data_IF_700619928949
#
_entry.id   IF_700619928949
#
_cell.length_a   1.000
_cell.length_b   1.000
_cell.length_c   1.000
_cell.angle_alpha   90.00
_cell.angle_beta   90.00
_cell.angle_gamma   90.00
#
_symmetry.space_group_name_H-M   'P 1'
#
loop_
_entity.id
_entity.type
_entity.pdbx_description
1 polymer ?
#
# COMPACT_ATOMS: atom_id res chain seq x y z
N UNK A 1 5.00 15.03 23.03
CA UNK A 1 5.81 13.61 23.53
C UNK A 1 5.85 13.02 22.83
N UNK A 2 6.97 12.01 21.95
CA UNK A 2 6.97 11.12 21.31
C UNK A 2 6.37 9.79 22.10
N UNK A 3 5.40 9.22 20.85
CA UNK A 3 4.67 8.15 20.82
C UNK A 3 5.93 6.85 20.03
N UNK A 4 6.42 6.80 19.31
CA UNK A 4 7.09 6.02 18.89
C UNK A 4 8.62 6.50 18.78
N UNK A 5 9.52 6.06 18.92
CA UNK A 5 10.72 6.35 18.56
C UNK A 5 11.89 5.31 17.86
N UNK A 6 12.47 5.42 16.84
CA UNK A 6 12.83 4.19 16.17
C UNK A 6 14.64 4.63 16.35
N UNK A 7 15.92 3.81 16.84
CA UNK A 7 16.76 4.50 16.18
C UNK A 7 17.65 3.68 16.20
N UNK A 8 18.64 3.93 14.67
CA UNK A 8 19.66 3.02 14.54
C UNK A 8 18.86 1.61 14.11
N UNK A 9 17.90 1.59 13.25
CA UNK A 9 17.35 0.57 12.58
C UNK A 9 18.08 0.35 11.11
N UNK A 10 18.55 -0.87 11.46
CA UNK A 10 18.95 -1.48 10.03
C UNK A 10 17.90 -2.85 9.46
N UNK A 11 18.25 -2.86 8.51
CA UNK A 11 17.35 -4.27 8.02
C UNK A 11 17.15 -4.74 6.71
N UNK A 12 17.76 -5.84 6.11
CA UNK A 12 18.25 -6.31 4.91
C UNK A 12 17.27 -7.54 4.76
N UNK A 13 17.11 -8.24 3.53
CA UNK A 13 16.75 -9.60 2.87
C UNK A 13 17.87 -10.15 1.65
N UNK A 14 18.28 -11.04 2.58
CA UNK A 14 19.62 -11.34 1.78
C UNK A 14 20.82 -10.58 1.43
N UNK A 15 21.18 -10.06 0.85
CA UNK A 15 22.21 -8.96 0.06
C UNK A 15 21.88 -7.80 0.06
N UNK A 16 20.60 -7.59 0.44
CA UNK A 16 19.98 -6.43 -0.11
C UNK A 16 19.47 -5.53 1.06
N UNK A 17 20.38 -4.78 1.16
CA UNK A 17 19.86 -3.42 2.16
C UNK A 17 18.40 -2.61 1.92
N UNK A 18 17.51 -2.81 3.07
CA UNK A 18 16.09 -2.03 3.09
C UNK A 18 16.08 -0.82 4.08
N UNK A 19 16.71 -0.83 4.78
CA UNK A 19 17.08 0.25 6.09
C UNK A 19 18.67 0.17 6.37
N UNK A 20 19.50 1.16 6.21
CA UNK A 20 21.05 1.36 7.04
C UNK A 20 20.92 2.06 7.86
N UNK A 21 20.88 2.05 9.21
CA UNK A 21 20.84 2.96 10.11
C UNK A 21 20.06 3.93 10.10
N UNK A 22 18.67 3.96 10.19
CA UNK A 22 17.59 4.96 10.41
C UNK A 22 16.86 4.98 11.28
N UNK A 23 16.74 6.37 11.64
CA UNK A 23 15.81 6.94 12.63
C UNK A 23 15.02 7.47 12.35
N UNK A 24 13.95 7.12 12.97
CA UNK A 24 12.21 7.48 13.03
C UNK A 24 11.44 8.63 14.51
N UNK A 25 11.21 9.31 14.26
CA UNK A 25 9.88 10.01 15.46
C UNK A 25 9.22 10.34 15.01
N UNK A 26 7.72 9.85 15.23
CA UNK A 26 6.42 9.85 15.79
C UNK A 26 5.96 10.88 16.75
N UNK A 27 5.29 12.02 16.86
CA UNK A 27 4.48 12.57 17.70
C UNK A 27 3.19 12.41 17.82
N UNK A 28 2.56 12.97 19.30
CA UNK A 28 1.05 13.32 19.18
C UNK A 28 0.43 14.10 18.08
N UNK A 29 -0.16 13.94 17.48
CA UNK A 29 -1.23 14.39 16.16
C UNK A 29 -0.32 14.58 14.57
N UNK A 30 0.65 14.08 14.98
CA UNK A 30 1.71 14.04 13.60
C UNK A 30 0.61 13.14 12.54
N UNK A 31 0.30 13.94 11.39
CA UNK A 31 0.06 12.66 10.32
C UNK A 31 1.10 12.74 9.34
N UNK A 32 1.63 11.66 9.14
CA UNK A 32 2.82 11.03 8.09
C UNK A 32 2.38 10.37 7.10
N UNK A 33 3.04 10.75 5.58
CA UNK A 33 3.18 10.04 4.99
C UNK A 33 4.11 9.12 4.09
N UNK A 34 4.51 7.98 4.42
CA UNK A 34 5.44 7.36 4.07
C UNK A 34 5.78 6.58 2.73
N UNK A 35 6.43 7.61 1.86
CA UNK A 35 6.38 7.49 0.75
C UNK A 35 7.58 6.73 -0.09
N UNK A 36 7.94 6.03 -1.21
CA UNK A 36 8.69 5.86 -1.55
C UNK A 36 8.94 4.77 -2.89
N UNK A 37 9.51 4.66 -3.41
CA UNK A 37 9.23 3.54 -5.05
C UNK A 37 8.73 1.73 -4.41
N UNK A 38 8.20 1.31 -4.93
CA UNK A 38 7.68 0.02 -4.78
C UNK A 38 9.05 -1.10 -4.28
N UNK A 39 8.88 -1.83 -3.27
CA UNK A 39 10.15 -2.21 -2.95
C UNK A 39 10.99 -1.63 -1.73
N UNK A 40 10.77 -0.62 -1.58
CA UNK A 40 11.88 0.50 -0.82
C UNK A 40 11.81 0.15 0.53
N UNK A 41 10.55 -0.73 1.06
CA UNK A 41 10.82 -1.46 2.71
C UNK A 41 9.27 -0.27 3.61
N UNK A 42 8.15 -0.02 2.71
CA UNK A 42 7.72 0.80 3.30
C UNK A 42 6.29 0.17 4.03
N UNK A 43 6.01 -1.34 3.55
CA UNK A 43 5.25 -2.08 4.74
C UNK A 43 6.68 -2.81 4.81
N UNK A 44 7.46 -2.80 5.21
CA UNK A 44 8.25 -3.25 5.96
C UNK A 44 9.04 -3.08 7.31
N UNK A 45 9.20 -1.35 6.70
CA UNK A 45 8.64 -0.28 8.03
C UNK A 45 7.67 -0.84 9.42
N UNK A 46 6.62 -1.06 8.51
CA UNK A 46 5.25 -0.81 9.30
C UNK A 46 5.37 -2.29 10.13
N UNK A 47 5.61 -3.16 9.28
CA UNK A 47 5.95 -4.65 9.82
C UNK A 47 6.74 -4.63 11.26
N UNK A 48 7.61 -4.27 10.67
CA UNK A 48 9.23 -3.91 11.85
C UNK A 48 8.48 -2.98 13.37
N UNK A 49 7.86 -1.88 13.23
CA UNK A 49 7.69 -0.73 14.09
C UNK A 49 6.28 -1.99 14.94
N UNK A 50 5.64 -2.33 14.15
CA UNK A 50 4.63 -3.09 14.93
C UNK A 50 4.72 -4.30 15.54
N UNK A 51 6.14 -5.11 15.02
CA UNK A 51 6.78 -6.16 15.93
C UNK A 51 6.28 -7.28 15.18
N UNK A 52 5.86 -7.64 13.70
CA UNK A 52 5.73 -8.70 12.96
C UNK A 52 6.88 -8.92 12.19
N UNK A 53 8.04 -8.31 12.20
CA UNK A 53 9.17 -8.68 11.72
C UNK A 53 10.23 -7.95 12.82
N UNK A 54 11.20 -8.34 12.82
CA UNK A 54 12.10 -8.22 13.62
C UNK A 54 13.29 -7.60 13.18
N UNK A 55 14.20 -6.59 13.26
CA UNK A 55 15.04 -5.77 12.85
C UNK A 55 16.14 -6.37 12.90
N UNK A 56 17.19 -6.69 11.71
CA UNK A 56 18.73 -6.34 12.26
C UNK A 56 19.42 -6.34 13.11
N UNK A 57 19.37 -4.83 13.17
CA UNK A 57 20.25 -4.02 14.69
C UNK A 57 18.83 -2.66 14.22
N UNK A 58 19.12 -2.18 15.79
CA UNK A 58 18.33 -0.86 16.22
C UNK A 58 17.40 -1.39 17.17
N UNK A 59 16.85 -0.07 17.76
CA UNK A 59 15.92 0.19 18.90
C UNK A 59 14.40 0.80 18.63
N UNK A 60 13.69 0.36 19.08
CA UNK A 60 11.92 0.77 18.71
C UNK A 60 11.33 0.86 19.93
N UNK A 61 10.98 1.93 20.27
CA UNK A 61 10.33 2.44 21.58
C UNK A 61 9.06 3.09 21.54
N UNK A 62 7.94 2.27 21.91
CA UNK A 62 6.38 2.73 22.31
C UNK A 62 6.33 3.44 23.38
N UNK A 63 6.03 4.71 23.63
CA UNK A 63 5.42 5.29 24.36
C UNK A 63 4.60 4.24 25.06
N UNK A 64 4.38 4.40 26.63
CA UNK A 64 3.68 3.74 27.55
C UNK A 64 1.96 3.72 27.13
N UNK A 65 1.70 2.51 27.46
CA UNK A 65 -0.29 2.80 26.96
C UNK A 65 -0.88 3.40 26.04
N UNK A 66 -0.07 3.08 24.91
CA UNK A 66 0.08 3.84 23.13
C UNK A 66 -1.37 2.07 22.62
N UNK A 67 -2.31 2.82 22.49
CA UNK A 67 -2.81 2.09 21.54
C UNK A 67 -1.99 1.76 20.29
N UNK A 68 -1.95 1.25 19.71
CA UNK A 68 -1.58 0.98 17.91
C UNK A 68 -2.75 0.24 17.07
N UNK A 69 -3.10 0.73 16.16
CA UNK A 69 -3.97 0.05 15.38
C UNK A 69 -3.75 -0.03 13.75
N UNK A 70 -3.46 -1.43 13.67
CA UNK A 70 -2.86 -1.67 12.27
C UNK A 70 -3.58 -1.91 11.54
N UNK A 71 -3.89 -1.41 9.87
CA UNK A 71 -4.73 -2.23 8.60
C UNK A 71 -3.88 -3.31 8.42
N UNK A 72 -4.28 -4.47 8.61
CA UNK A 72 -3.44 -5.63 8.26
C UNK A 72 -4.16 -6.52 7.08
N UNK A 73 -3.98 -6.63 6.21
CA UNK A 73 -5.06 -7.28 4.88
C UNK A 73 -4.69 -8.61 5.62
N UNK A 74 -4.07 -9.33 6.81
CA UNK A 74 -3.93 -11.29 7.19
C UNK A 74 -4.44 -10.73 8.61
N UNK A 75 -5.85 -10.11 9.30
CA UNK A 75 -6.44 -10.20 10.38
C UNK A 75 -7.68 -10.88 9.98
N UNK A 76 -7.22 -12.16 10.91
CA UNK A 76 -8.20 -13.17 10.47
C UNK A 76 -9.58 -12.40 11.34
N UNK A 77 -10.71 -12.08 10.41
CA UNK A 77 -12.09 -12.49 11.35
C UNK A 77 -12.76 -13.59 11.38
N UNK A 78 -12.96 -14.12 12.48
CA UNK A 78 -14.05 -15.38 12.82
C UNK A 78 -14.57 -15.92 12.33
N UNK A 79 -15.13 -17.15 12.01
CA UNK A 79 -16.24 -17.55 11.36
C UNK A 79 -17.38 -17.39 11.92
N UNK A 80 -18.23 -17.76 11.29
CA UNK A 80 -19.79 -17.72 12.28
C UNK A 80 -20.05 -15.98 12.63
N UNK A 81 -19.23 -14.79 12.37
CA UNK A 81 -19.25 -13.73 12.63
C UNK A 81 -19.85 -12.40 11.86
N UNK A 82 -20.74 -12.15 12.25
CA UNK A 82 -21.62 -10.85 11.00
C UNK A 82 -20.86 -9.73 11.34
N UNK A 83 -20.74 -9.09 9.41
CA UNK A 83 -20.18 -7.41 9.66
C UNK A 83 -20.80 -6.93 11.26
N UNK A 84 -21.92 -6.75 11.24
CA UNK A 84 -22.18 -6.11 12.43
C UNK A 84 -21.44 -6.64 13.84
N UNK A 85 -21.29 -7.56 14.14
CA UNK A 85 -20.63 -8.91 15.24
C UNK A 85 -19.12 -7.86 14.89
N UNK A 86 -18.30 -8.03 13.96
CA UNK A 86 -16.89 -7.76 13.68
C UNK A 86 -16.58 -6.12 13.96
N UNK A 87 -17.93 -5.16 13.50
CA UNK A 87 -17.49 -3.94 13.94
C UNK A 87 -17.95 -3.94 15.39
N UNK A 88 -18.74 -4.18 16.15
CA UNK A 88 -19.10 -3.84 17.24
C UNK A 88 -17.63 -4.58 18.54
N UNK A 89 -17.23 -5.55 17.96
CA UNK A 89 -15.92 -6.08 18.66
C UNK A 89 -14.90 -4.69 18.53
N UNK A 90 -14.85 -3.50 17.81
CA UNK A 90 -14.03 -2.81 18.62
C UNK A 90 -14.58 -2.21 19.58
N UNK A 91 -15.50 -2.18 20.31
CA UNK A 91 -15.52 -1.56 21.64
C UNK A 91 -15.73 -3.19 23.11
N UNK A 92 -15.18 -4.11 22.35
CA UNK A 92 -15.30 -5.34 23.12
C UNK A 92 -14.94 -4.81 24.71
N UNK A 93 -14.28 -3.98 25.22
CA UNK A 93 -13.85 -3.57 26.51
C UNK A 93 -15.02 -2.55 27.13
N UNK A 94 -16.23 -2.51 26.56
CA UNK A 94 -17.11 -1.84 26.75
C UNK A 94 -18.35 -2.75 27.27
N UNK A 95 -18.35 -3.38 26.44
CA UNK A 95 -19.30 -4.86 26.77
C UNK A 95 -18.83 -5.33 27.72
N UNK A 96 -17.68 -5.57 27.76
CA UNK A 96 -17.22 -6.12 29.53
C UNK A 96 -17.46 -5.51 30.16
N UNK A 97 -17.37 -4.24 30.41
CA UNK A 97 -17.83 -3.71 31.58
C UNK A 97 -19.32 -3.44 31.45
N UNK A 98 -19.99 -3.20 30.96
CA UNK A 98 -21.01 -3.32 31.16
C UNK A 98 -21.79 -4.93 31.66
N UNK A 99 -21.08 -6.03 31.33
CA UNK A 99 -21.78 -7.41 31.96
C UNK A 99 -21.08 -7.13 33.22
N UNK A 100 -20.01 -6.36 33.58
CA UNK A 100 -19.75 -6.48 34.93
C UNK A 100 -20.18 -5.54 35.57
N UNK A 101 -20.98 -4.42 35.17
CA UNK A 101 -21.71 -3.77 35.68
C UNK A 101 -22.93 -4.59 35.97
N UNK A 102 -23.96 -5.27 35.09
CA UNK A 102 -24.93 -6.17 35.43
C UNK A 102 -25.03 -7.35 36.87
N UNK A 103 -23.60 -7.77 36.36
CA UNK A 103 -23.50 -8.62 37.42
C UNK A 103 -23.19 -8.10 38.57
N UNK A 104 -22.55 -6.88 38.96
CA UNK A 104 -22.94 -6.15 39.72
C UNK A 104 -24.37 -6.14 40.69
N UNK A 105 -24.97 -5.03 39.88
CA UNK A 105 -26.17 -5.08 40.23
C UNK A 105 -27.35 -6.89 40.51
N UNK A 106 -26.53 -7.36 40.02
CA UNK A 106 -27.70 -8.88 40.42
C UNK A 106 -26.85 -9.14 41.61
N UNK A 107 -25.74 -9.29 42.26
CA UNK A 107 -25.04 -9.59 43.55
C UNK A 107 -25.24 -8.61 44.80
N UNK A 108 -26.04 -7.05 44.06
CA UNK A 108 -26.17 -6.23 45.44
C UNK A 108 -27.03 -6.62 46.45
N UNK A 109 -28.21 -7.12 45.81
CA UNK A 109 -29.16 -7.86 47.51
C UNK A 109 -28.28 -8.71 48.04
N UNK A 110 -27.74 -9.40 48.06
CA UNK A 110 -26.72 -10.48 48.61
C UNK A 110 -25.43 -9.81 49.29
N UNK A 111 -25.11 -8.79 49.07
CA UNK A 111 -23.90 -8.21 49.80
C UNK A 111 -23.86 -7.71 50.80
N UNK A 112 -22.67 -7.65 51.55
CA UNK A 112 -22.66 -7.19 53.02
C UNK A 112 -22.50 -5.70 53.06
N UNK A 113 -22.33 -5.02 53.98
CA UNK A 113 -22.62 -3.49 53.90
C UNK A 113 -21.51 -2.66 53.85
N UNK A 114 -20.12 -3.34 53.98
CA UNK A 114 -18.49 -3.05 53.34
C UNK A 114 -18.64 -3.02 51.88
N UNK A 115 -19.01 -5.13 51.44
CA UNK A 115 -19.01 -4.95 49.72
C UNK A 115 -19.94 -3.81 49.47
N UNK A 116 -21.14 -3.88 49.43
CA UNK A 116 -22.01 -3.08 48.90
C UNK A 116 -21.36 -1.43 48.65
N UNK A 117 -20.35 -0.81 49.62
CA UNK A 117 -20.03 0.30 49.19
C UNK A 117 -18.91 0.25 48.27
N UNK A 118 -18.19 -0.55 48.29
CA UNK A 118 -16.98 -0.98 47.45
C UNK A 118 -17.64 -1.25 45.79
N UNK A 119 -19.06 -2.15 45.41
CA UNK A 119 -19.76 -2.57 44.57
C UNK A 119 -20.39 -0.87 43.96
N UNK A 120 -20.79 -0.19 44.70
CA UNK A 120 -21.49 0.82 44.18
C UNK A 120 -20.80 2.08 44.19
N UNK A 121 -19.24 2.21 43.92
CA UNK A 121 -17.91 3.30 43.83
C UNK A 121 -17.62 2.25 42.22
N UNK A 122 -17.45 0.95 42.41
CA UNK A 122 -17.37 0.40 40.87
C UNK A 122 -18.08 0.55 39.94
N UNK A 123 -19.66 0.51 40.32
CA UNK A 123 -20.48 0.81 39.55
C UNK A 123 -20.49 1.97 39.11
N UNK A 124 -20.32 3.03 39.60
CA UNK A 124 -20.48 4.59 39.17
C UNK A 124 -19.43 4.92 38.30
N UNK A 125 -18.01 4.19 38.76
CA UNK A 125 -16.78 3.70 37.22
C UNK A 125 -16.99 3.71 36.28
N UNK A 126 -17.84 2.47 36.66
CA UNK A 126 -18.20 2.10 34.83
C UNK A 126 -19.40 2.43 33.98
N UNK A 127 -20.18 2.88 34.76
CA UNK A 127 -21.25 4.24 34.27
C UNK A 127 -20.87 5.13 33.72
N UNK A 128 -19.46 5.92 34.73
CA UNK A 128 -19.07 7.51 34.37
C UNK A 128 -18.67 6.50 32.80
N UNK A 129 -18.10 5.70 32.82
CA UNK A 129 -16.70 5.19 31.72
C UNK A 129 -17.61 4.96 30.53
N UNK A 130 -18.72 3.92 30.31
CA UNK A 130 -19.94 3.93 29.52
C UNK A 130 -20.27 5.11 29.03
N UNK A 131 -20.35 5.81 30.03
CA UNK A 131 -21.37 7.93 29.13
C UNK A 131 -19.73 8.57 28.54
N UNK A 132 -19.06 8.40 29.00
CA UNK A 132 -17.92 9.02 28.68
C UNK A 132 -17.02 8.77 26.92
N UNK A 133 -17.40 7.59 26.74
CA UNK A 133 -17.28 6.62 25.60
C UNK A 133 -18.35 5.84 24.68
N UNK A 134 -19.49 6.75 24.91
CA UNK A 134 -20.69 6.95 24.43
C UNK A 134 -21.11 5.63 23.74
N UNK A 135 -21.22 4.29 25.19
CA UNK A 135 -21.57 3.23 24.76
C UNK A 135 -23.41 2.79 24.32
N UNK A 136 -23.81 3.82 24.59
CA UNK A 136 -25.35 3.79 24.32
C UNK A 136 -25.75 3.93 22.90
N UNK A 137 -24.72 4.55 22.09
CA UNK A 137 -25.09 5.24 20.48
C UNK A 137 -23.94 4.46 19.54
N UNK A 138 -23.54 2.94 20.50
CA UNK A 138 -22.35 2.20 19.58
C UNK A 138 -22.90 2.07 17.84
N UNK A 139 -24.64 1.61 18.84
CA UNK A 139 -25.25 0.90 17.22
C UNK A 139 -25.17 2.00 15.91
N UNK A 140 -25.44 3.49 16.76
CA UNK A 140 -25.57 4.23 15.52
C UNK A 140 -24.39 4.72 15.01
N UNK A 141 -23.06 4.38 15.63
CA UNK A 141 -21.66 4.58 15.32
C UNK A 141 -21.52 3.55 14.09
N UNK A 142 -21.81 2.45 14.53
CA UNK A 142 -21.74 1.21 13.82
C UNK A 142 -22.23 1.71 12.18
N UNK A 143 -23.35 2.10 12.59
CA UNK A 143 -24.15 2.28 11.29
C UNK A 143 -23.28 3.49 10.12
N UNK A 144 -22.88 4.88 10.80
CA UNK A 144 -22.83 5.31 10.77
C UNK A 144 -21.10 5.22 9.30
N UNK A 145 -20.35 4.62 10.44
CA UNK A 145 -19.45 4.11 9.48
C UNK A 145 -19.31 2.83 8.39
N UNK A 146 -20.03 1.96 8.92
CA UNK A 146 -20.61 1.10 7.96
C UNK A 146 -21.26 1.66 6.38
N UNK A 147 -22.33 2.63 6.47
CA UNK A 147 -22.74 3.60 5.79
C UNK A 147 -21.55 3.97 4.98
N UNK A 148 -20.58 4.53 5.83
CA UNK A 148 -19.61 5.86 4.73
C UNK A 148 -18.63 5.07 4.15
N UNK A 149 -18.53 3.46 4.81
CA UNK A 149 -17.96 2.79 3.64
C UNK A 149 -18.28 1.96 2.70
N UNK A 150 -19.66 2.02 2.79
CA UNK A 150 -20.42 1.38 1.53
C UNK A 150 -20.57 -0.43 2.25
N UNK A 151 -20.93 -0.64 3.35
CA UNK A 151 -20.80 -2.20 3.98
C UNK A 151 -22.50 -2.12 3.72
N UNK A 152 -23.20 -0.79 4.35
CA UNK A 152 -24.78 -1.65 3.61
C UNK A 152 -25.66 -2.23 3.07
N UNK A 153 -24.85 -1.73 1.74
CA UNK A 153 -25.20 -2.21 0.25
C UNK A 153 -24.89 -3.76 0.66
N UNK A 154 -23.58 -4.47 1.62
CA UNK A 154 -23.31 -5.95 1.44
C UNK A 154 -24.46 -6.21 2.44
N UNK A 155 -24.97 -6.27 3.52
CA UNK A 155 -26.04 -6.28 4.45
C UNK A 155 -25.05 -6.79 5.59
N UNK A 156 -25.14 -6.11 6.43
CA UNK A 156 -24.56 -6.35 8.00
C UNK A 156 -24.52 -7.38 8.65
N UNK A 157 -25.54 -7.88 8.37
CA UNK A 157 -26.32 -9.86 8.85
C UNK A 157 -24.77 -10.77 8.01
N UNK A 158 -24.37 -10.26 7.26
CA UNK A 158 -23.82 -11.53 6.25
C UNK A 158 -22.86 -11.53 7.01
N UNK A 159 -22.05 -13.24 6.65
CA UNK A 159 -21.13 -13.78 7.88
C UNK A 159 -19.73 -13.30 6.57
N UNK A 160 -18.73 -12.49 7.71
CA UNK A 160 -17.80 -12.60 7.18
C UNK A 160 -16.62 -13.39 6.72
N UNK A 161 -16.83 -14.38 6.41
CA UNK A 161 -16.25 -15.67 5.80
C UNK A 161 -16.95 -15.41 4.38
N UNK A 162 -17.74 -15.13 3.80
CA UNK A 162 -18.36 -15.07 2.34
C UNK A 162 -18.03 -13.59 2.18
N UNK A 163 -17.22 -13.07 2.28
CA UNK A 163 -16.60 -11.54 2.06
C UNK A 163 -15.56 -11.91 0.82
N UNK A 164 -15.38 -11.16 0.33
CA UNK A 164 -14.39 -10.89 -0.83
C UNK A 164 -13.54 -10.32 -0.21
N UNK A 165 -12.02 -10.35 -0.49
CA UNK A 165 -10.96 -10.08 -0.11
C UNK A 165 -10.84 -8.29 -0.07
N UNK A 166 -11.47 -7.71 -0.65
CA UNK A 166 -11.79 -6.34 -0.80
C UNK A 166 -12.77 -5.75 -0.11
N UNK A 167 -14.08 -6.41 0.17
CA UNK A 167 -15.45 -6.20 1.27
C UNK A 167 -14.61 -6.52 2.59
N UNK A 168 -13.76 -7.56 2.72
CA UNK A 168 -12.93 -7.82 4.31
C UNK A 168 -11.94 -6.19 4.52
N UNK A 169 -11.49 -6.28 3.88
CA UNK A 169 -10.42 -5.24 4.11
C UNK A 169 -11.02 -3.62 4.56
N UNK A 170 -12.52 -3.68 3.84
CA UNK A 170 -13.35 -2.72 4.11
C UNK A 170 -13.71 -2.89 5.50
N UNK A 171 -14.34 -3.95 6.29
CA UNK A 171 -14.62 -4.56 7.24
C UNK A 171 -13.28 -3.93 8.60
N UNK A 172 -12.06 -4.70 7.52
CA UNK A 172 -11.29 -4.34 9.05
C UNK A 172 -10.82 -2.36 9.04
N UNK A 173 -10.90 -2.25 7.96
CA UNK A 173 -10.52 -0.93 7.94
C UNK A 173 -11.80 0.32 9.09
N UNK A 174 -13.18 0.07 8.89
CA UNK A 174 -13.99 0.60 9.30
C UNK A 174 -14.08 0.28 10.96
N UNK A 175 -14.13 -1.02 11.10
CA UNK A 175 -13.35 -2.00 12.26
C UNK A 175 -12.49 -0.75 12.89
N UNK A 176 -11.20 -0.57 12.60
CA UNK A 176 -10.08 0.37 12.86
C UNK A 176 -10.49 1.69 13.54
N UNK A 177 -11.35 1.76 12.64
CA UNK A 177 -11.68 3.75 12.67
C UNK A 177 -12.49 3.99 13.70
N UNK A 178 -13.71 2.37 13.95
CA UNK A 178 -14.08 2.37 15.54
C UNK A 178 -13.39 2.30 16.35
N UNK A 179 -12.41 1.69 16.66
CA UNK A 179 -11.70 1.95 17.84
C UNK A 179 -10.98 3.23 18.03
N UNK A 180 -10.84 4.17 17.07
CA UNK A 180 -9.72 5.27 17.73
C UNK A 180 -8.78 5.27 18.17
N UNK A 181 -7.49 4.08 17.69
CA UNK A 181 -6.98 4.10 18.55
C UNK A 181 -5.43 5.53 18.46
N UNK A 182 -4.61 5.57 19.77
CA UNK A 182 -3.65 6.57 19.40
C UNK A 182 -2.67 6.82 18.56
N UNK A 183 -2.55 5.49 17.61
CA UNK A 183 -1.96 6.12 16.07
C UNK A 183 -2.85 4.70 15.62
N UNK A 184 -2.45 5.39 14.14
CA UNK A 184 -3.48 4.31 12.55
C UNK A 184 -2.26 4.24 11.63
N UNK A 185 -1.87 2.65 11.72
CA UNK A 185 -0.99 2.58 10.86
C UNK A 185 -1.83 1.85 9.83
N UNK A 186 -1.89 2.82 8.55
CA UNK A 186 -2.78 2.75 7.23
C UNK A 186 -2.14 2.14 6.38
N UNK A 187 -2.20 1.00 5.65
CA UNK A 187 -1.21 0.75 4.10
C UNK A 187 -2.28 0.60 3.39
N UNK A 188 -2.02 1.40 2.09
CA UNK A 188 -2.92 1.38 0.86
C UNK A 188 -4.97 1.07 1.54
N UNK A 189 -5.14 2.37 2.34
CA UNK A 189 -6.64 2.47 2.70
C UNK A 189 -7.66 2.89 2.25
N UNK A 190 -7.13 3.35 0.61
CA UNK A 190 -7.97 3.87 -0.73
C UNK A 190 -8.16 2.35 -1.43
N UNK A 191 -6.98 1.35 -1.34
CA UNK A 191 -7.72 0.33 -2.24
C UNK A 191 -8.90 -0.35 -2.20
N UNK A 192 -9.82 -0.76 -2.86
CA UNK A 192 -11.03 -1.47 -2.99
C UNK A 192 -11.99 -0.30 -2.17
N UNK A 193 -11.97 1.37 -1.90
CA UNK A 193 -12.94 2.23 -2.27
C UNK A 193 -13.24 2.71 -3.14
N UNK A 194 -14.59 3.26 -3.71
CA UNK A 194 -14.77 4.32 -4.74
C UNK A 194 -14.56 5.71 -4.15
N UNK A 195 -14.49 6.99 -5.20
CA UNK A 195 -14.29 7.85 -5.06
C UNK A 195 -14.98 8.46 -3.37
N UNK A 196 -16.77 8.08 -3.59
CA UNK A 196 -17.71 8.59 -2.01
C UNK A 196 -16.82 8.22 -0.96
N UNK A 197 -16.65 6.87 -0.82
CA UNK A 197 -15.78 6.35 0.37
C UNK A 197 -14.56 7.03 0.72
N UNK A 198 -13.84 7.09 -0.37
CA UNK A 198 -12.47 7.91 -0.30
C UNK A 198 -12.66 9.41 -0.05
N UNK A 199 -13.84 10.65 -0.13
CA UNK A 199 -14.09 11.32 0.25
C UNK A 199 -14.27 11.52 1.30
N UNK A 200 -15.09 10.23 1.71
CA UNK A 200 -15.23 10.32 3.53
C UNK A 200 -13.94 10.43 4.03
N UNK A 201 -13.30 8.81 3.58
CA UNK A 201 -12.02 8.80 4.49
C UNK A 201 -11.48 9.71 4.87
N UNK A 202 -10.94 10.96 3.42
CA UNK A 202 -10.52 12.08 3.72
C UNK A 202 -10.71 13.04 5.11
N UNK A 203 -12.17 13.35 4.73
CA UNK A 203 -12.71 13.84 5.83
C UNK A 203 -12.26 13.20 7.75
N UNK A 204 -12.46 12.24 7.85
CA UNK A 204 -12.44 11.46 8.97
C UNK A 204 -10.87 11.46 9.41
N UNK A 205 -9.65 11.37 8.44
CA UNK A 205 -8.67 11.40 8.46
C UNK A 205 -7.69 13.10 8.39
N UNK A 206 -8.56 14.01 8.29
CA UNK A 206 -8.27 15.30 8.33
C UNK A 206 -8.38 15.75 9.72
N UNK A 207 -9.73 15.40 10.88
CA UNK A 207 -9.98 15.47 11.70
C UNK A 207 -9.80 14.39 12.57
N UNK A 208 -8.90 13.54 12.39
CA UNK A 208 -8.10 12.74 13.36
C UNK A 208 -7.64 13.63 14.09
N UNK A 209 -7.82 13.42 15.62
CA UNK A 209 -6.47 14.48 16.38
C UNK A 209 -5.71 13.52 16.74
N UNK A 210 -5.93 12.41 16.69
CA UNK A 210 -4.17 11.47 16.83
C UNK A 210 -3.24 11.08 15.73
N UNK A 211 -1.93 10.48 15.95
CA UNK A 211 -1.65 10.00 14.92
C UNK A 211 -1.73 8.92 14.00
N UNK A 212 -1.36 9.46 13.22
CA UNK A 212 -1.02 8.17 11.94
C UNK A 212 0.13 8.54 10.94
N UNK A 213 0.68 6.92 10.66
CA UNK A 213 1.57 6.74 9.55
C UNK A 213 0.44 6.17 8.20
N UNK A 214 0.46 6.72 6.68
CA UNK A 214 0.00 6.49 5.80
C UNK A 214 0.60 6.19 4.51
N UNK A 215 0.49 5.04 4.11
CA UNK A 215 1.48 4.79 2.53
C UNK A 215 0.38 5.03 2.03
N UNK A 216 0.33 5.75 0.63
CA UNK A 216 -0.80 5.09 -0.25
C UNK A 216 -0.29 5.92 -1.59
N UNK A 217 -0.51 5.53 -3.08
CA UNK A 217 -0.46 5.91 -4.01
C UNK A 217 -1.26 6.83 -4.51
N UNK A 218 -2.26 7.02 -3.80
CA UNK A 218 -3.21 7.86 -4.44
C UNK A 218 -2.60 9.81 -3.92
N UNK A 219 -2.22 10.39 -4.83
CA UNK A 219 -1.32 11.56 -4.71
C UNK A 219 -2.49 12.46 -3.59
N UNK A 220 -3.34 12.97 -5.15
CA UNK A 220 -4.22 13.40 -4.27
C UNK A 220 -5.03 13.30 -3.05
N UNK A 221 -5.51 12.58 -2.44
CA UNK A 221 -5.46 11.90 -1.20
C UNK A 221 -4.70 12.22 -0.08
N UNK A 222 -3.39 11.47 -0.46
CA UNK A 222 -2.20 11.44 0.12
C UNK A 222 -1.93 13.25 0.92
N UNK A 223 -1.51 14.18 0.00
CA UNK A 223 -1.83 15.24 0.15
C UNK A 223 -2.20 16.20 0.89
N UNK A 224 -3.48 15.52 0.57
CA UNK A 224 -4.81 16.13 1.50
C UNK A 224 -5.20 16.37 3.05
N UNK A 225 -4.10 14.92 3.50
CA UNK A 225 -4.50 14.40 4.81
C UNK A 225 -2.96 14.31 5.69
N UNK A 226 -1.86 14.44 5.21
CA UNK A 226 -0.67 14.67 5.23
C UNK A 226 -0.59 16.25 6.16
N UNK A 227 0.67 16.17 6.86
CA UNK A 227 1.81 17.08 7.12
C UNK A 227 3.04 17.01 7.13
N UNK A 228 3.32 15.98 7.14
CA UNK A 228 4.60 15.46 7.19
C UNK A 228 4.98 14.38 6.01
N UNK A 229 6.49 14.22 5.71
CA UNK A 229 6.87 13.12 4.95
C UNK A 229 8.14 12.49 5.09
N UNK A 230 7.74 11.06 5.06
CA UNK A 230 9.47 10.57 5.21
C UNK A 230 9.31 9.95 4.16
N UNK A 231 10.72 10.15 3.27
CA UNK A 231 10.82 9.61 2.50
C UNK A 231 11.87 8.15 2.39
N UNK A 232 10.89 7.00 1.78
CA UNK A 232 12.33 6.03 1.84
C UNK A 232 13.22 5.82 0.54
N UNK A 233 14.20 5.86 0.55
CA UNK A 233 15.19 5.51 -0.30
C UNK A 233 16.60 5.21 -0.68
N UNK A 234 16.63 4.31 -1.22
CA UNK A 234 18.01 4.01 -1.01
C UNK A 234 18.61 3.66 0.05
N UNK A 235 18.21 2.81 1.23
CA UNK A 235 18.11 2.28 2.52
C UNK A 235 18.30 3.54 3.63
N UNK A 236 17.76 4.39 2.84
CA UNK A 236 17.64 5.58 3.85
C UNK A 236 16.18 6.29 4.33
N UNK A 237 16.03 7.12 5.15
CA UNK A 237 14.35 7.60 5.79
C UNK A 237 14.83 8.91 6.01
N UNK A 238 14.65 9.81 5.23
CA UNK A 238 14.58 11.01 5.18
C UNK A 238 13.26 12.20 5.38
N UNK A 239 13.19 12.65 6.30
CA UNK A 239 11.94 13.44 6.97
C UNK A 239 11.64 14.93 6.07
N UNK A 240 10.88 15.08 5.27
CA UNK A 240 10.57 16.49 5.39
C UNK A 240 8.71 17.03 5.99
N UNK A 241 9.26 18.13 6.17
CA UNK A 241 7.86 18.99 6.79
C UNK A 241 7.06 19.58 5.70
N UNK A 242 6.12 19.22 5.69
CA UNK A 242 4.33 19.71 4.94
C UNK A 242 4.02 18.45 4.05
N UNK A 243 3.02 18.70 2.96
CA UNK A 243 2.29 17.69 2.30
C UNK A 243 3.01 17.42 0.99
N UNK A 244 2.16 16.80 0.59
CA UNK A 244 3.55 15.68 -0.80
C UNK A 244 3.76 16.72 -1.59
N UNK A 245 3.01 17.68 -1.78
CA UNK A 245 3.64 18.62 -3.02
C UNK A 245 4.83 19.92 -2.78
N UNK A 246 4.82 20.49 -1.41
CA UNK A 246 5.89 20.64 -0.79
C UNK A 246 7.53 19.84 -1.00
N UNK A 247 6.88 18.64 -0.40
CA UNK A 247 7.63 17.44 -0.48
C UNK A 247 8.91 17.36 -1.73
N UNK A 248 8.07 17.45 -2.84
CA UNK A 248 8.08 16.99 -4.03
C UNK A 248 9.32 18.45 -4.63
N UNK A 249 8.25 20.10 -4.41
CA UNK A 249 10.04 20.82 -4.50
C UNK A 249 11.05 20.68 -4.10
N UNK A 250 11.10 20.38 -2.99
CA UNK A 250 12.44 20.53 -2.05
C UNK A 250 13.19 18.98 -2.21
N UNK A 251 12.59 17.92 -2.41
CA UNK A 251 13.38 16.85 -2.84
C UNK A 251 14.33 17.43 -4.44
N UNK A 252 12.92 17.98 -5.49
CA UNK A 252 13.78 18.37 -6.65
C UNK A 252 14.77 18.83 -6.50
N UNK A 253 14.58 19.94 -5.92
CA UNK A 253 15.53 20.83 -5.70
C UNK A 253 17.08 20.40 -4.76
N UNK A 254 16.86 19.45 -4.30
CA UNK A 254 18.11 18.80 -3.40
C UNK A 254 18.68 18.06 -4.41
N UNK A 255 17.65 16.84 -5.16
CA UNK A 255 18.57 16.24 -6.66
C UNK A 255 18.73 17.17 -7.15
N UNK A 256 18.77 18.75 -7.75
CA UNK A 256 19.30 19.12 -8.68
C UNK A 256 20.82 19.56 -7.56
N UNK A 257 20.82 20.17 -6.99
CA UNK A 257 21.71 20.81 -6.24
C UNK A 257 22.99 19.58 -5.95
N UNK A 258 22.41 18.28 -5.40
CA UNK A 258 23.33 17.35 -5.64
C UNK A 258 24.00 17.18 -6.90
N UNK A 259 23.06 16.82 -7.96
CA UNK A 259 23.50 16.39 -9.07
C UNK A 259 24.83 17.99 -9.74
N UNK A 260 24.25 18.80 -10.02
CA UNK A 260 25.35 20.41 -10.09
C UNK A 260 26.73 20.28 -9.53
N UNK A 261 26.79 19.76 -7.76
CA UNK A 261 27.86 19.48 -7.44
C UNK A 261 28.47 18.70 -7.60
N UNK A 262 28.11 17.35 -7.98
CA UNK A 262 28.49 16.29 -8.88
C UNK A 262 29.28 16.65 -9.98
N UNK A 263 28.92 16.77 -10.65
CA UNK A 263 29.49 17.54 -12.06
C UNK A 263 30.32 18.44 -12.00
N UNK A 264 30.33 19.44 -10.68
CA UNK A 264 31.62 20.18 -10.16
C UNK A 264 32.85 19.60 -9.93
N UNK A 265 32.50 18.57 -9.06
CA UNK A 265 33.66 17.68 -8.49
C UNK A 265 33.89 16.84 -9.39
N UNK A 266 33.12 16.06 -10.48
CA UNK A 266 33.92 15.37 -11.34
C UNK A 266 34.78 16.40 -12.60
N UNK A 267 34.33 17.22 -12.77
CA UNK A 267 35.04 18.31 -13.37
C UNK A 267 36.82 18.70 -12.31
N UNK A 268 36.40 19.05 -11.38
CA UNK A 268 37.75 19.42 -10.83
C UNK A 268 38.30 17.84 -10.31
N UNK A 269 37.89 16.82 -10.63
CA UNK A 269 38.47 15.56 -10.79
C UNK A 269 39.33 15.07 -11.86
N UNK A 270 39.06 15.34 -12.78
CA UNK A 270 38.88 15.66 -14.04
C UNK A 270 40.70 16.14 -14.49
N UNK A 271 40.35 17.79 -14.12
CA UNK A 271 40.96 18.97 -14.27
C UNK A 271 42.32 18.69 -13.33
N UNK A 272 42.51 17.95 -12.39
CA UNK A 272 42.91 17.11 -11.03
C UNK A 272 44.39 16.37 -11.73
N UNK A 273 43.13 14.92 -12.18
CA UNK A 273 44.07 14.08 -12.78
C UNK A 273 44.60 14.62 -14.39
N UNK A 274 44.31 15.30 -15.18
CA UNK A 274 45.38 15.74 -16.06
C UNK A 274 46.11 16.50 -15.65
N UNK A 275 46.52 17.71 -14.91
CA UNK A 275 47.60 18.32 -14.54
C UNK A 275 48.51 17.27 -13.69
N UNK A 276 47.89 16.27 -13.04
CA UNK A 276 49.09 14.97 -12.50
C UNK A 276 49.91 14.54 -13.68
N UNK A 277 49.13 13.98 -14.33
CA UNK A 277 49.19 12.96 -15.80
C UNK A 277 50.46 13.72 -16.76
N UNK A 278 50.01 15.16 -16.72
CA UNK A 278 51.22 15.88 -17.69
C UNK A 278 52.22 16.37 -16.86
N UNK A 279 51.94 16.53 -15.92
CA UNK A 279 53.43 17.43 -14.55
C UNK A 279 54.49 16.21 -13.72
N UNK A 280 53.82 14.87 -13.63
CA UNK A 280 54.62 13.90 -12.49
C UNK A 280 55.52 13.44 -13.08
N UNK A 281 55.88 13.44 -14.69
CA UNK A 281 57.23 12.94 -15.17
C UNK A 281 58.13 14.36 -15.20
N UNK A 282 58.08 15.45 -15.09
CA UNK A 282 58.79 16.76 -14.90
C UNK A 282 59.67 17.07 -13.34
N UNK A 283 61.01 16.99 -13.81
CA UNK A 283 61.40 17.62 -12.26
C UNK A 283 61.18 18.50 -11.77
N UNK A 284 60.44 19.61 -12.70
CA UNK A 284 60.75 21.07 -11.50
C UNK A 284 59.32 21.15 -11.25
N UNK A 285 58.09 20.69 -11.86
CA UNK A 285 56.73 20.35 -11.67
C UNK A 285 56.48 18.80 -10.79
N UNK A 286 57.16 18.43 -10.62
CA UNK A 286 56.85 16.79 -9.70
C UNK A 286 56.22 17.03 -8.26
N UNK A 287 57.08 17.92 -7.46
CA UNK A 287 56.42 18.26 -6.14
C UNK A 287 54.85 18.78 -5.92
N UNK A 288 54.74 19.17 -6.95
CA UNK A 288 53.14 20.23 -7.59
C UNK A 288 51.82 19.35 -7.41
N UNK A 289 52.73 18.35 -8.69
CA UNK A 289 51.70 16.67 -9.22
C UNK A 289 51.29 16.25 -7.83
N UNK A 290 52.84 15.65 -7.20
CA UNK A 290 52.59 14.73 -5.59
C UNK A 290 51.92 15.51 -4.86
N UNK A 291 51.75 16.63 -4.87
CA UNK A 291 50.91 17.66 -3.59
C UNK A 291 49.33 17.14 -4.52
N UNK A 292 48.70 17.49 -5.39
CA UNK A 292 47.49 17.28 -6.24
C UNK A 292 47.42 16.27 -6.33
N UNK A 293 47.56 15.39 -6.29
CA UNK A 293 48.07 13.68 -6.40
C UNK A 293 47.40 13.18 -4.81
N UNK A 294 47.89 13.91 -3.98
CA UNK A 294 47.27 13.73 -2.68
C UNK A 294 45.94 14.09 -2.48
N UNK A 295 45.33 15.62 -3.29
CA UNK A 295 44.07 16.28 -2.84
C UNK A 295 43.17 15.05 -3.79
N UNK A 296 43.56 14.57 -4.70
CA UNK A 296 42.70 13.40 -5.19
C UNK A 296 42.30 12.18 -4.16
N UNK A 297 43.63 11.74 -4.00
CA UNK A 297 43.82 10.59 -2.84
C UNK A 297 42.48 10.70 -1.07
N UNK A 298 42.62 12.55 -1.04
CA UNK A 298 41.88 12.18 0.10
C UNK A 298 40.34 12.87 -0.50
N UNK A 299 40.22 13.32 -1.40
CA UNK A 299 38.79 13.48 -1.69
C UNK A 299 37.78 12.83 -1.65
N UNK A 300 36.53 12.79 -0.61
CA UNK A 300 35.23 11.83 -0.61
C UNK A 300 34.41 12.31 -1.70
N UNK A 301 34.59 11.19 -2.86
CA UNK A 301 33.64 10.96 -3.76
C UNK A 301 31.88 11.35 -3.75
N UNK A 302 31.68 12.02 -3.94
CA UNK A 302 30.01 12.62 -4.65
C UNK A 302 29.93 11.06 -5.58
N UNK A 303 28.91 10.15 -4.77
CA UNK A 303 28.03 9.18 -5.71
C UNK A 303 26.80 9.72 -5.58
N UNK A 304 26.68 9.93 -7.29
CA UNK A 304 24.79 9.40 -7.06
C UNK A 304 24.51 8.16 -7.09
N UNK A 305 23.84 8.05 -6.55
CA UNK A 305 22.34 6.58 -6.56
C UNK A 305 22.15 6.39 -8.13
N UNK A 306 22.40 5.30 -8.75
CA UNK A 306 22.38 4.40 -9.49
C UNK A 306 20.86 4.75 -9.93
N UNK A 307 20.68 5.76 -11.03
CA UNK A 307 18.73 5.42 -11.59
C UNK A 307 18.29 4.28 -11.46
N UNK A 308 17.37 3.41 -10.99
CA UNK A 308 17.16 2.41 -11.14
C UNK A 308 16.42 2.60 -12.87
N UNK A 309 16.56 1.42 -13.35
CA UNK A 309 15.78 1.70 -15.13
C UNK A 309 14.98 1.38 -15.10
N UNK A 310 14.50 2.45 -15.62
CA UNK A 310 13.22 1.97 -16.11
C UNK A 310 12.52 0.91 -16.85
N UNK A 311 11.19 0.59 -16.93
CA UNK A 311 11.19 -1.00 -17.40
C UNK A 311 10.64 0.07 -18.45
N UNK A 312 11.03 -0.47 -20.13
CA UNK A 312 10.76 -0.33 -21.72
C UNK A 312 10.03 -1.23 -21.61
N UNK A 313 8.82 -1.18 -22.11
CA UNK A 313 7.59 -1.98 -22.67
C UNK A 313 7.62 -2.02 -24.31
N UNK A 314 8.13 -2.79 -25.04
CA UNK A 314 8.23 -3.14 -25.90
C UNK A 314 6.96 -3.84 -26.69
N UNK A 315 6.36 -3.40 -27.11
CA UNK A 315 5.07 -4.12 -28.05
C UNK A 315 5.56 -4.42 -29.32
N UNK A 316 5.34 -5.96 -29.94
CA UNK A 316 5.44 -6.13 -31.35
C UNK A 316 4.02 -5.59 -31.59
N UNK A 317 4.50 -5.39 -33.04
CA UNK A 317 2.80 -4.90 -33.78
C UNK A 317 2.18 -6.43 -34.21
N UNK A 318 1.08 -6.33 -33.73
CA UNK A 318 0.47 -7.70 -34.10
C UNK A 318 -0.34 -7.31 -36.10
N UNK A 319 -0.62 -8.11 -36.27
CA UNK A 319 -1.95 -8.22 -37.49
C UNK A 319 -3.01 -6.93 -36.69
N UNK A 320 -3.20 -6.19 -37.99
CA UNK A 320 -4.08 -5.33 -37.99
C UNK A 320 -5.71 -5.86 -37.65
N UNK A 321 -6.28 -5.66 -36.73
CA UNK A 321 -7.54 -5.89 -36.39
C UNK A 321 -8.82 -5.06 -37.57
N UNK A 322 -9.53 -6.01 -37.76
CA UNK A 322 -10.72 -5.08 -38.42
C UNK A 322 -11.32 -3.64 -37.63
N UNK A 323 -11.85 -3.23 -38.84
CA UNK A 323 -12.48 -1.74 -38.02
C UNK A 323 -12.98 -1.58 -36.78
N UNK A 324 -14.05 -2.34 -36.44
CA UNK A 324 -14.68 -3.05 -35.42
C UNK A 324 -13.76 -4.17 -34.14
N UNK A 325 -13.31 -3.59 -33.14
CA UNK A 325 -12.93 -4.51 -32.31
C UNK A 325 -14.25 -5.19 -31.70
N UNK A 326 -15.18 -5.11 -30.92
CA UNK A 326 -16.06 -5.39 -30.46
C UNK A 326 -17.66 -4.31 -30.77
N UNK A 327 -18.73 -5.62 -30.98
CA UNK A 327 -20.11 -5.41 -30.80
C UNK A 327 -20.97 -5.81 -30.21
N UNK A 328 -21.59 -5.52 -29.14
CA UNK A 328 -22.64 -5.68 -28.39
C UNK A 328 -24.73 -5.32 -28.64
N UNK A 329 -25.10 -6.23 -28.82
CA UNK A 329 -26.78 -6.01 -28.93
C UNK A 329 -27.47 -6.77 -28.12
N UNK A 330 -28.10 -5.67 -27.23
CA UNK A 330 -28.92 -5.63 -26.25
C UNK A 330 -28.26 -6.85 -24.98
N UNK A 331 -27.10 -6.62 -24.84
CA UNK A 331 -26.17 -7.18 -23.79
C UNK A 331 -26.60 -6.84 -22.63
N UNK A 332 -27.06 -8.20 -21.79
CA UNK A 332 -27.32 -7.75 -20.43
C UNK A 332 -26.09 -8.68 -19.45
N UNK A 333 -25.27 -8.20 -18.62
CA UNK A 333 -24.50 -8.75 -18.18
C UNK A 333 -24.76 -9.32 -16.46
N UNK A 334 -24.43 -10.45 -15.83
CA UNK A 334 -24.66 -10.96 -14.69
C UNK A 334 -24.24 -12.33 -14.82
N UNK A 335 -24.96 -12.76 -13.31
CA UNK A 335 -24.30 -14.17 -13.15
C UNK A 335 -25.46 -14.49 -12.85
N UNK A 336 -26.36 -15.00 -11.47
CA UNK A 336 -27.44 -15.52 -11.17
C UNK A 336 -28.58 -14.60 -11.52
N UNK A 337 -28.49 -13.19 -11.00
CA UNK A 337 -29.13 -11.77 -11.56
C UNK A 337 -28.52 -10.54 -12.42
N UNK A 338 -29.58 -10.31 -13.64
CA UNK A 338 -28.74 -8.86 -14.26
C UNK A 338 -28.06 -7.78 -12.99
N UNK A 339 -26.94 -7.50 -14.11
CA UNK A 339 -26.16 -6.21 -13.23
C UNK A 339 -26.58 -5.33 -13.91
N UNK A 340 -26.99 -5.35 -15.04
CA UNK A 340 -26.78 -4.17 -16.35
C UNK A 340 -28.19 -4.52 -17.01
N UNK A 341 -28.75 -3.16 -17.62
CA UNK A 341 -29.86 -3.19 -18.29
C UNK A 341 -29.15 -3.35 -19.79
N UNK A 342 -29.94 -3.64 -20.72
CA UNK A 342 -29.68 -3.95 -22.61
C UNK A 342 -28.24 -3.14 -22.60
N UNK A 343 -27.34 -3.49 -22.96
CA UNK A 343 -26.29 -2.23 -23.79
C UNK A 343 -25.69 -3.01 -24.91
N UNK A 344 -26.37 -1.88 -26.09
CA UNK A 344 -25.74 -1.46 -27.25
C UNK A 344 -24.85 -1.01 -27.13
N UNK A 345 -22.68 -1.31 -27.32
CA UNK A 345 -21.70 -1.16 -27.37
C UNK A 345 -21.17 -1.13 -28.44
N UNK A 346 -20.26 0.07 -28.91
CA UNK A 346 -19.11 -0.12 -30.13
C UNK A 346 -18.14 0.12 -30.18
N UNK A 347 -16.82 -0.33 -30.33
CA UNK A 347 -15.52 0.00 -30.12
C UNK A 347 -14.83 0.16 -31.85
N UNK A 348 -14.17 1.30 -31.90
CA UNK A 348 -13.56 0.96 -33.38
C UNK A 348 -12.32 0.71 -32.84
N UNK A 349 -11.07 0.68 -34.32
CA UNK A 349 -9.57 0.38 -33.79
C UNK A 349 -9.16 1.86 -33.54
N UNK A 350 -8.65 1.68 -32.43
CA UNK A 350 -7.46 3.22 -32.42
C UNK A 350 -8.23 3.84 -30.91
N UNK A 351 -9.91 3.48 -30.97
CA UNK A 351 -10.55 4.01 -29.47
C UNK A 351 -9.94 4.02 -28.00
N UNK A 352 -9.67 4.65 -27.11
CA UNK A 352 -9.30 4.13 -25.82
C UNK A 352 -10.23 4.77 -24.99
N UNK A 353 -11.02 3.80 -24.68
CA UNK A 353 -12.41 3.50 -23.56
C UNK A 353 -12.38 3.43 -22.10
N UNK A 354 -12.58 4.40 -21.02
CA UNK A 354 -12.38 4.16 -19.77
C UNK A 354 -13.92 3.98 -19.20
N UNK A 355 -13.94 2.80 -18.38
CA UNK A 355 -15.23 2.33 -17.83
C UNK A 355 -14.83 2.84 -16.65
N UNK A 356 -15.69 3.99 -16.09
CA UNK A 356 -16.07 4.35 -14.91
C UNK A 356 -17.02 4.27 -13.90
N UNK A 357 -17.35 4.25 -12.77
CA UNK A 357 -18.25 4.11 -11.95
C UNK A 357 -17.97 3.39 -10.55
N UNK A 358 -18.98 3.17 -9.56
CA UNK A 358 -18.89 2.85 -8.41
C UNK A 358 -18.12 1.49 -8.32
N UNK A 359 -18.03 0.77 -7.20
CA UNK A 359 -17.49 -0.72 -6.80
C UNK A 359 -18.72 -1.41 -7.20
N UNK A 360 -18.52 -2.67 -7.53
CA UNK A 360 -19.76 -3.88 -7.77
C UNK A 360 -20.91 -3.52 -8.46
N UNK A 361 -20.93 -2.39 -9.50
CA UNK A 361 -22.02 -2.21 -10.54
C UNK A 361 -21.41 -3.47 -11.91
N UNK A 362 -20.46 -3.79 -11.98
CA UNK A 362 -20.41 -4.76 -12.60
C UNK A 362 -19.69 -4.60 -14.21
N UNK A 363 -18.58 -3.59 -13.37
CA UNK A 363 -17.54 -3.24 -14.82
C UNK A 363 -16.56 -4.25 -14.98
N UNK A 364 -15.70 -5.03 -14.22
CA UNK A 364 -15.44 -6.41 -14.51
C UNK A 364 -15.95 -7.88 -15.58
N UNK A 365 -17.51 -7.40 -14.87
CA UNK A 365 -18.05 -8.78 -15.66
C UNK A 365 -18.44 -8.47 -16.84
N UNK A 366 -18.99 -6.70 -17.07
CA UNK A 366 -18.95 -6.74 -18.56
C UNK A 366 -17.53 -6.68 -19.30
N UNK A 367 -16.50 -6.34 -19.10
CA UNK A 367 -14.98 -6.54 -19.54
C UNK A 367 -15.02 -8.14 -19.80
N UNK A 368 -15.19 -9.25 -18.60
CA UNK A 368 -15.02 -10.36 -19.15
C UNK A 368 -15.83 -11.21 -19.84
N UNK A 369 -17.51 -10.57 -19.78
CA UNK A 369 -18.28 -11.19 -20.79
C UNK A 369 -17.83 -10.63 -22.28
N UNK A 370 -17.59 -9.62 -22.96
CA UNK A 370 -17.03 -8.60 -24.19
C UNK A 370 -16.23 -10.00 -24.34
N UNK A 371 -15.05 -10.33 -23.69
CA UNK A 371 -14.18 -11.37 -24.38
C UNK A 371 -14.50 -12.66 -24.17
N UNK A 372 -15.35 -13.04 -23.63
CA UNK A 372 -16.04 -14.26 -23.37
C UNK A 372 -15.94 -15.20 -22.50
N UNK A 373 -15.23 -14.64 -21.00
CA UNK A 373 -14.87 -15.77 -20.13
C UNK A 373 -16.38 -15.63 -19.21
N UNK A 374 -17.11 -14.76 -19.11
CA UNK A 374 -18.37 -14.94 -18.62
C UNK A 374 -19.26 -14.85 -19.21
N UNK A 375 -20.30 -16.03 -19.89
CA UNK A 375 -21.38 -16.11 -20.39
C UNK A 375 -22.76 -14.90 -20.45
N UNK A 376 -22.86 -14.35 -21.43
CA UNK A 376 -24.12 -12.70 -21.06
C UNK A 376 -25.34 -13.72 -20.66
N UNK A 377 -26.45 -12.93 -19.90
CA UNK A 377 -27.52 -13.09 -19.43
C UNK A 377 -28.62 -13.34 -20.50
N UNK A 378 -28.33 -12.15 -21.56
CA UNK A 378 -29.07 -12.18 -22.57
C UNK A 378 -28.03 -11.19 -23.55
N UNK A 379 -28.69 -11.08 -25.22
CA UNK A 379 -28.33 -10.37 -25.92
C UNK A 379 -26.54 -10.77 -26.58
N UNK A 380 -25.66 -10.12 -27.37
CA UNK A 380 -24.64 -10.80 -27.87
C UNK A 380 -23.64 -9.94 -28.17
N UNK A 381 -22.48 -10.45 -28.15
CA UNK A 381 -20.99 -9.78 -28.30
C UNK A 381 -20.60 -10.24 -29.47
N UNK A 382 -20.17 -9.51 -30.09
CA UNK A 382 -18.93 -9.97 -31.73
C UNK A 382 -18.02 -9.43 -31.57
N UNK A 383 -17.21 -9.94 -31.10
CA UNK A 383 -15.77 -9.57 -31.52
C UNK A 383 -15.27 -9.53 -32.84
N UNK A 384 -14.18 -8.51 -32.94
CA UNK A 384 -13.72 -8.08 -34.30
C UNK A 384 -12.47 -9.62 -34.45
N UNK A 385 -12.28 -8.73 -36.52
CA UNK A 385 -11.97 -9.97 -37.12
C UNK A 385 -10.20 -10.11 -36.80
N UNK A 386 -9.74 -11.31 -36.53
CA UNK A 386 -8.24 -10.91 -35.89
C UNK A 386 -7.72 -10.18 -35.30
N UNK A 387 -8.35 -10.27 -33.77
CA UNK A 387 -8.65 -9.63 -32.63
C UNK A 387 -8.01 -10.81 -31.87
N UNK A 388 -6.78 -10.44 -30.98
CA UNK A 388 -5.77 -11.04 -30.00
C UNK A 388 -6.67 -10.33 -28.74
N UNK A 389 -7.22 -10.47 -28.05
CA UNK A 389 -7.67 -9.87 -26.54
C UNK A 389 -6.38 -10.09 -25.37
N UNK A 390 -6.02 -9.19 -25.06
CA UNK A 390 -5.09 -9.06 -23.92
C UNK A 390 -5.79 -8.88 -22.44
N UNK A 391 -5.91 -9.81 -21.26
CA UNK A 391 -7.09 -9.34 -20.36
C UNK A 391 -5.76 -9.15 -19.13
N UNK A 392 -5.88 -7.91 -18.84
CA UNK A 392 -5.01 -7.93 -17.17
C UNK A 392 -5.89 -7.60 -16.54
N UNK A 393 -6.25 -8.38 -15.05
CA UNK A 393 -6.32 -8.64 -14.12
C UNK A 393 -5.68 -7.90 -12.40
N UNK A 394 -6.43 -7.71 -11.71
CA UNK A 394 -6.18 -7.11 -10.55
C UNK A 394 -5.35 -7.69 -9.85
N UNK A 395 -5.90 -8.91 -9.53
CA UNK A 395 -5.25 -10.39 -8.76
C UNK A 395 -5.33 -11.60 -9.60
N UNK A 396 -4.13 -12.53 -10.24
CA UNK A 396 -4.56 -13.35 -10.98
C UNK A 396 -3.77 -14.37 -9.84
N UNK A 397 -4.77 -15.57 -9.10
CA UNK A 397 -4.29 -16.48 -8.39
C UNK A 397 -3.77 -17.63 -9.11
N UNK A 398 -2.29 -17.43 -8.70
CA UNK A 398 -1.71 -18.59 -9.19
C UNK A 398 -1.60 -20.02 -8.53
N UNK A 399 -2.52 -20.73 -8.98
CA UNK A 399 -2.30 -22.10 -8.39
C UNK A 399 -1.41 -23.09 -8.19
N UNK A 400 -0.75 -23.08 -9.27
CA UNK A 400 0.98 -23.91 -9.16
C UNK A 400 2.12 -23.22 -8.68
N UNK A 401 2.86 -23.84 -7.70
CA UNK A 401 3.92 -23.58 -6.89
C UNK A 401 5.04 -23.59 -8.26
N UNK A 402 4.70 -22.56 -9.06
CA UNK A 402 5.78 -22.37 -10.17
C UNK A 402 6.68 -21.20 -10.22
N UNK A 403 7.95 -20.94 -10.15
CA UNK A 403 8.62 -19.81 -10.57
C UNK A 403 8.48 -18.93 -11.80
N UNK A 404 8.44 -17.35 -11.60
CA UNK A 404 7.90 -16.39 -12.13
C UNK A 404 8.84 -16.53 -13.53
N UNK A 405 9.79 -17.24 -13.94
CA UNK A 405 9.99 -17.93 -15.06
C UNK A 405 9.28 -18.82 -15.77
N UNK A 406 9.07 -19.97 -14.61
CA UNK A 406 8.55 -21.10 -15.36
C UNK A 406 7.14 -20.30 -15.49
N UNK A 407 6.57 -19.47 -15.34
CA UNK A 407 5.20 -19.45 -16.11
C UNK A 407 5.38 -18.60 -17.31
N UNK A 408 6.39 -18.07 -17.28
CA UNK A 408 6.69 -17.35 -18.72
C UNK A 408 6.84 -17.90 -19.85
N UNK A 409 7.01 -19.21 -19.60
CA UNK A 409 8.25 -20.11 -20.35
C UNK A 409 6.76 -21.22 -20.87
N UNK A 410 6.24 -21.47 -19.89
CA UNK A 410 4.80 -22.10 -20.49
C UNK A 410 3.90 -21.01 -21.47
N UNK A 411 3.95 -19.77 -22.03
CA UNK A 411 3.61 -19.78 -22.74
C UNK A 411 4.58 -19.03 -23.40
N UNK A 412 5.45 -18.41 -23.67
CA UNK A 412 6.79 -18.71 -24.37
C UNK A 412 7.86 -19.21 -24.34
N UNK A 413 7.80 -20.26 -24.73
CA UNK A 413 9.00 -21.42 -24.64
C UNK A 413 10.20 -21.00 -25.75
N UNK A 414 9.91 -20.34 -26.90
CA UNK A 414 10.67 -19.58 -27.49
C UNK A 414 12.06 -18.07 -27.11
N UNK A 415 11.42 -18.14 -25.63
CA UNK A 415 12.44 -16.99 -25.05
C UNK A 415 13.43 -17.65 -24.54
N UNK A 416 14.70 -17.34 -24.64
CA UNK A 416 15.93 -18.47 -24.07
C UNK A 416 15.97 -17.35 -22.52
N UNK A 417 16.45 -18.46 -21.87
CA UNK A 417 16.74 -17.87 -20.30
C UNK A 417 17.72 -16.37 -20.29
N UNK A 418 18.67 -16.26 -21.91
CA UNK A 418 19.82 -15.60 -21.39
C UNK A 418 18.74 -14.06 -21.94
N UNK A 419 17.60 -13.83 -22.36
CA UNK A 419 16.53 -12.96 -23.11
C UNK A 419 15.77 -12.14 -21.85
N UNK A 420 15.06 -13.41 -21.06
CA UNK A 420 14.48 -13.09 -19.87
C UNK A 420 15.76 -13.09 -18.92
N UNK A 421 16.58 -12.80 -18.43
CA UNK A 421 17.94 -12.22 -17.30
C UNK A 421 18.67 -11.03 -18.28
N UNK A 422 18.61 -11.00 -19.34
CA UNK A 422 19.63 -9.35 -19.95
C UNK A 422 18.76 -8.11 -20.15
N UNK A 423 17.23 -8.46 -19.66
CA UNK A 423 16.85 -6.95 -19.30
C UNK A 423 15.76 -6.25 -20.06
N UNK A 424 15.35 -7.24 -20.99
CA UNK A 424 13.93 -7.01 -21.46
C UNK A 424 13.29 -7.03 -20.40
N UNK A 425 13.09 -8.21 -19.83
CA UNK A 425 12.38 -8.02 -18.30
C UNK A 425 12.99 -7.93 -16.94
N UNK A 426 13.41 -7.30 -16.50
CA UNK A 426 14.28 -7.10 -15.09
C UNK A 426 13.66 -8.18 -14.36
N UNK A 427 13.33 -9.30 -13.65
CA UNK A 427 13.46 -10.06 -12.71
C UNK A 427 14.82 -10.08 -11.46
N UNK A 428 15.29 -9.70 -10.61
CA UNK A 428 15.99 -9.86 -9.70
C UNK A 428 16.58 -11.52 -9.77
N UNK A 429 17.34 -11.39 -9.52
CA UNK A 429 18.08 -12.69 -9.63
C UNK A 429 17.92 -13.52 -8.42
N UNK A 430 17.35 -13.09 -7.10
CA UNK A 430 16.64 -13.70 -5.81
C UNK A 430 15.72 -14.13 -6.52
N UNK A 431 14.69 -13.41 -6.96
CA UNK A 431 13.50 -13.93 -7.94
C UNK A 431 13.24 -15.15 -8.54
N UNK A 432 14.37 -15.43 -9.12
CA UNK A 432 14.50 -16.68 -9.72
C UNK A 432 14.61 -17.84 -9.30
N UNK A 433 14.42 -17.99 -7.87
CA UNK A 433 14.42 -19.16 -6.87
C UNK A 433 13.11 -19.50 -6.14
N UNK A 434 12.47 -18.01 -5.76
CA UNK A 434 11.31 -18.07 -4.96
C UNK A 434 10.29 -18.60 -6.00
N UNK A 435 9.47 -19.53 -5.17
CA UNK A 435 8.10 -19.90 -5.52
C UNK A 435 6.97 -18.53 -5.55
N UNK A 436 6.11 -18.90 -6.23
CA UNK A 436 4.87 -18.12 -6.51
C UNK A 436 4.02 -17.58 -5.48
N UNK A 437 4.21 -18.08 -4.13
CA UNK A 437 3.52 -17.56 -3.24
C UNK A 437 4.15 -16.05 -2.31
N UNK A 438 5.73 -15.43 -3.18
CA UNK A 438 6.45 -14.76 -1.93
C UNK A 438 5.95 -13.45 -2.80
N UNK A 439 5.78 -13.34 -3.67
CA UNK A 439 5.92 -12.47 -5.15
C UNK A 439 4.70 -11.41 -5.28
N UNK A 440 3.99 -11.77 -4.17
CA UNK A 440 2.79 -11.42 -4.76
C UNK A 440 2.08 -9.76 -5.11
N UNK A 441 2.53 -8.90 -5.18
CA UNK A 441 1.96 -7.70 -5.61
C UNK A 441 2.83 -7.02 -6.34
N UNK A 442 3.97 -7.05 -6.20
CA UNK A 442 4.77 -5.74 -7.44
C UNK A 442 5.34 -6.57 -8.57
N UNK A 443 5.13 -8.01 -9.02
CA UNK A 443 5.86 -8.83 -10.13
C UNK A 443 4.46 -9.54 -10.52
N UNK A 444 3.60 -9.97 -9.95
CA UNK A 444 2.62 -10.33 -11.23
C UNK A 444 2.01 -8.94 -12.22
N UNK A 445 2.13 -7.60 -11.99
CA UNK A 445 2.05 -6.92 -13.04
C UNK A 445 3.11 -7.00 -14.25
N UNK A 446 4.06 -7.44 -14.36
CA UNK A 446 4.84 -7.75 -15.19
C UNK A 446 4.69 -8.84 -16.26
N UNK A 447 3.97 -9.78 -15.53
CA UNK A 447 3.84 -11.18 -16.88
C UNK A 447 2.89 -10.60 -17.71
N UNK A 448 1.38 -10.54 -16.98
CA UNK A 448 0.19 -10.11 -18.15
C UNK A 448 0.77 -9.25 -19.52
N UNK A 449 1.70 -8.44 -19.47
CA UNK A 449 2.63 -7.55 -20.38
C UNK A 449 3.03 -8.17 -21.33
N UNK A 450 3.08 -9.26 -21.37
CA UNK A 450 3.82 -10.51 -22.41
C UNK A 450 2.92 -11.32 -22.77
N UNK A 451 2.09 -11.37 -22.60
CA UNK A 451 0.60 -11.85 -23.49
C UNK A 451 -0.24 -11.47 -24.76
N UNK A 452 0.32 -9.85 -24.78
CA UNK A 452 -0.27 -9.04 -25.83
C UNK A 452 0.69 -9.03 -27.00
N UNK A 453 0.30 -10.25 -27.68
CA UNK A 453 1.29 -10.05 -29.25
C UNK A 453 0.16 -9.95 -30.01
#
# INVERSE_FOLDING_TARGET
MSILNVEHLTHGFGDRAIFADVSFRLLKGEHIGLVGANGEGKSTFLNIVTGKLMPDEGKIEWAKNVRVGYLDQHTVLEKGMTIRDGLKSAFSYLFELEERMNAICDSLGEASPEEMDTMMEELGTIQDTLTLHDFYIIDAKVEEVAKALGLLDIGLERDVTDLSGGQRTKVLLAKLLLEKPDILLLDEPTNYLDEEHIAWLKRYLIDYENAFILISHDIPFLNSVVNLIYHVENAELNRYVGNYEKFQEVYEMKKAQLEAAYRKQQQEIEDLKDFVARNKARVATRNMAMSRQKKLDKMDVIELAKEKPKPEFNFKEARASGRYIFQTEDLVIGYDKPLSRPLTLSMERGQKIALVGANGIGKTTLLKSIIGEIPPISGKTTLGDYLYPGYFEQEKKYTDNVTCIDEIWKEFPSYTQYEVRSGKMRLDNQAHRKHGESSQRGRADQSPSVQTH
#
